data_IF_313839977336
#
_entry.id   IF_313839977336
#
_cell.length_a   1.000
_cell.length_b   1.000
_cell.length_c   1.000
_cell.angle_alpha   90.00
_cell.angle_beta   90.00
_cell.angle_gamma   90.00
#
_symmetry.space_group_name_H-M   'P 1'
#
loop_
_entity.id
_entity.type
_entity.pdbx_description
1 polymer ?
#
# COMPACT_ATOMS: atom_id res chain seq x y z
N UNK A 1 -2.93 -1.56 -14.99
CA UNK A 1 -1.64 -1.58 -13.91
C UNK A 1 -2.53 -1.28 -12.71
N UNK A 2 -2.04 -1.08 -11.50
CA UNK A 2 -2.43 -0.95 -9.80
C UNK A 2 -1.89 0.28 -9.89
N UNK A 3 -2.42 1.22 -9.22
CA UNK A 3 -1.74 3.11 -8.97
C UNK A 3 -1.58 2.48 -7.52
N UNK A 4 -0.52 3.24 -6.38
CA UNK A 4 -0.74 3.00 -5.02
C UNK A 4 -0.63 4.50 -4.81
N UNK A 5 -0.64 4.44 -3.28
CA UNK A 5 -0.08 5.41 -2.29
C UNK A 5 0.25 5.20 -1.52
N UNK A 6 1.80 5.75 -1.12
CA UNK A 6 2.55 5.36 0.00
C UNK A 6 2.11 5.87 1.35
N UNK A 7 1.55 5.16 2.33
CA UNK A 7 1.79 6.16 3.68
C UNK A 7 2.68 7.06 4.60
N UNK A 8 1.96 7.94 5.18
CA UNK A 8 2.74 8.72 5.71
C UNK A 8 3.70 8.14 6.48
N UNK A 9 3.56 7.03 7.32
CA UNK A 9 4.73 6.38 7.69
C UNK A 9 5.82 5.61 7.13
N UNK A 10 6.20 6.25 6.25
CA UNK A 10 7.09 5.21 5.26
C UNK A 10 7.60 6.52 4.69
N UNK A 11 8.73 6.02 3.72
CA UNK A 11 9.43 7.32 3.54
C UNK A 11 9.02 7.69 1.98
N UNK A 12 8.82 8.87 1.56
CA UNK A 12 8.35 9.34 0.13
C UNK A 12 9.42 8.66 -0.78
N UNK A 13 10.27 8.29 -0.17
CA UNK A 13 11.33 7.95 -1.28
C UNK A 13 11.06 6.45 -1.97
N UNK A 14 9.97 5.56 -1.09
CA UNK A 14 10.00 4.33 -1.41
C UNK A 14 9.03 4.66 -2.80
N UNK A 15 7.67 5.59 -2.57
CA UNK A 15 7.22 5.80 -3.77
C UNK A 15 7.72 6.33 -4.96
N UNK A 16 9.08 7.46 -5.01
CA UNK A 16 9.91 6.77 -5.95
C UNK A 16 10.52 5.86 -6.69
N UNK A 17 10.82 4.80 -5.68
CA UNK A 17 11.29 3.48 -5.64
C UNK A 17 10.52 2.62 -6.42
N UNK A 18 9.15 2.82 -6.40
CA UNK A 18 8.27 2.12 -6.89
C UNK A 18 7.86 2.95 -8.57
N UNK A 19 7.92 4.30 -8.80
CA UNK A 19 7.93 5.03 -9.72
C UNK A 19 9.15 4.27 -11.04
N UNK A 20 10.55 4.21 -10.14
CA UNK A 20 11.62 3.95 -11.00
C UNK A 20 11.11 2.02 -11.42
N UNK A 21 10.17 1.51 -10.99
CA UNK A 21 9.67 -0.21 -11.08
C UNK A 21 9.00 0.34 -12.14
N UNK A 22 8.49 1.58 -12.74
CA UNK A 22 7.40 1.83 -13.68
C UNK A 22 5.97 1.46 -13.29
N UNK A 23 5.55 1.45 -11.85
CA UNK A 23 4.35 1.80 -11.29
C UNK A 23 4.21 3.38 -11.21
N UNK A 24 2.83 3.78 -11.31
CA UNK A 24 2.12 5.02 -10.88
C UNK A 24 2.12 5.24 -9.25
N UNK A 25 2.64 5.74 -8.45
CA UNK A 25 3.07 5.85 -7.22
C UNK A 25 3.04 7.05 -6.96
N UNK A 26 2.23 7.21 -5.57
CA UNK A 26 2.49 9.22 -5.20
C UNK A 26 2.28 8.53 -3.66
N UNK A 27 2.77 10.02 -2.65
CA UNK A 27 3.05 9.87 -1.73
C UNK A 27 1.70 10.29 -1.18
N UNK A 28 1.71 9.91 0.24
CA UNK A 28 0.47 11.24 0.62
C UNK A 28 0.77 12.16 0.77
N UNK A 29 2.55 12.80 0.89
CA UNK A 29 2.35 14.52 1.38
C UNK A 29 2.76 14.61 0.15
N UNK A 30 2.83 14.58 -1.62
CA UNK A 30 2.65 14.79 -2.52
C UNK A 30 1.06 15.15 -2.91
N UNK A 31 0.28 15.07 -2.54
CA UNK A 31 -1.30 14.85 -2.86
C UNK A 31 -2.09 15.47 -1.60
N UNK A 32 -1.31 16.01 -0.86
CA UNK A 32 -1.95 16.92 0.12
C UNK A 32 -2.72 16.54 1.42
N UNK A 33 -2.49 15.05 1.46
CA UNK A 33 -3.37 14.24 2.82
C UNK A 33 -2.50 14.25 4.06
N UNK A 34 -0.98 14.85 3.67
CA UNK A 34 -0.13 14.71 5.38
C UNK A 34 -0.79 15.24 6.41
N UNK A 35 -1.00 14.36 7.55
CA UNK A 35 -1.48 14.82 8.85
C UNK A 35 -2.86 14.34 8.80
N UNK A 36 -3.97 13.88 7.66
CA UNK A 36 -4.98 13.08 7.06
C UNK A 36 -5.39 12.14 8.21
N UNK A 37 -6.32 12.14 8.75
CA UNK A 37 -7.25 11.18 9.60
C UNK A 37 -7.49 9.60 8.22
N UNK A 38 -6.85 8.46 9.19
CA UNK A 38 -7.35 7.17 8.46
C UNK A 38 -8.49 7.26 7.01
N UNK A 39 -9.49 7.92 7.72
CA UNK A 39 -10.89 7.63 6.91
C UNK A 39 -10.51 8.45 6.03
N UNK A 40 -10.08 9.69 5.87
CA UNK A 40 -10.16 10.43 4.93
C UNK A 40 -9.17 10.36 3.84
N UNK A 41 -7.83 9.32 3.93
CA UNK A 41 -6.96 8.46 3.81
C UNK A 41 -7.82 7.49 2.45
N UNK A 42 -8.67 6.67 3.31
CA UNK A 42 -9.47 5.79 2.60
C UNK A 42 -9.68 6.00 1.59
N UNK A 43 -10.91 7.15 2.43
CA UNK A 43 -11.97 7.41 0.99
C UNK A 43 -11.24 8.84 -0.19
N UNK A 44 -9.68 8.79 -0.17
CA UNK A 44 -9.31 9.28 -1.25
C UNK A 44 -8.60 7.90 -2.12
N UNK A 45 -8.36 6.96 -1.39
CA UNK A 45 -7.74 6.19 -2.18
C UNK A 45 -8.84 5.27 -2.96
N UNK A 46 -10.07 5.60 -2.62
CA UNK A 46 -11.06 4.96 -2.87
C UNK A 46 -11.69 5.76 -4.23
N UNK A 47 -11.84 6.88 -3.84
CA UNK A 47 -11.85 7.93 -5.42
C UNK A 47 -10.98 7.85 -6.75
N UNK A 48 -10.18 7.49 -5.99
CA UNK A 48 -8.91 7.91 -6.97
C UNK A 48 -8.08 6.52 -7.52
N UNK A 49 -8.94 5.45 -6.85
CA UNK A 49 -8.76 3.66 -7.41
C UNK A 49 -7.56 3.81 -7.10
N UNK A 50 -6.46 4.14 -5.94
CA UNK A 50 -5.35 3.82 -5.35
C UNK A 50 -5.37 2.54 -4.44
N UNK A 51 -4.13 1.61 -4.35
CA UNK A 51 -3.84 0.79 -3.69
C UNK A 51 -3.33 1.48 -2.36
N UNK A 52 -3.09 1.28 -1.19
CA UNK A 52 -2.56 1.97 0.15
C UNK A 52 -1.48 1.24 0.09
N UNK A 53 -0.24 1.52 0.24
CA UNK A 53 0.89 0.85 0.91
C UNK A 53 1.13 1.38 2.40
N UNK A 54 1.50 0.88 3.08
CA UNK A 54 1.76 1.51 4.91
C UNK A 54 2.10 0.04 5.30
N UNK A 55 2.81 0.71 6.56
CA UNK A 55 3.48 -0.01 7.19
C UNK A 55 2.83 -0.39 8.83
N UNK A 56 1.50 0.12 8.84
CA UNK A 56 0.20 0.50 9.81
C UNK A 56 -0.48 -0.89 9.94
N UNK A 57 -0.81 -1.25 10.79
CA UNK A 57 -1.37 -2.64 11.10
C UNK A 57 -2.89 -2.39 11.04
N UNK A 58 -3.20 -0.86 11.58
CA UNK A 58 -4.50 -0.64 12.00
C UNK A 58 -5.23 -0.53 10.66
N UNK A 59 -4.57 0.01 9.23
CA UNK A 59 -5.24 -0.34 8.20
C UNK A 59 -5.98 -1.46 7.87
N UNK A 60 -5.27 -2.76 8.12
CA UNK A 60 -6.42 -3.77 7.81
C UNK A 60 -7.70 -3.63 8.52
N UNK A 61 -8.08 -3.25 9.93
CA UNK A 61 -9.35 -2.85 10.21
C UNK A 61 -10.68 -2.42 9.41
N UNK A 62 -9.76 -1.45 8.39
CA UNK A 62 -10.64 -1.11 7.54
C UNK A 62 -11.24 -1.86 6.50
N UNK A 63 -10.19 -2.68 5.76
CA UNK A 63 -10.45 -3.83 5.09
C UNK A 63 -12.22 -4.62 5.45
N UNK A 64 -11.41 -5.08 6.85
CA UNK A 64 -12.48 -5.79 7.64
C UNK A 64 -14.03 -5.72 7.76
N UNK A 65 -13.70 -3.99 8.17
CA UNK A 65 -14.90 -3.50 9.86
C UNK A 65 -15.37 -2.41 8.95
N UNK A 66 -14.46 -1.79 8.23
CA UNK A 66 -14.67 0.20 8.40
C UNK A 66 -15.21 0.26 6.78
N UNK A 67 -15.34 -0.80 6.12
CA UNK A 67 -15.68 -0.31 4.54
C UNK A 67 -16.56 0.71 3.99
N UNK A 68 -16.41 1.34 3.36
CA UNK A 68 -17.22 2.33 2.64
C UNK A 68 -17.39 2.08 1.43
N UNK A 69 -17.08 0.59 1.07
CA UNK A 69 -16.82 -0.24 -0.39
C UNK A 69 -15.38 -0.93 -0.29
N UNK A 70 -14.90 -1.85 -1.10
CA UNK A 70 -14.04 -2.03 -2.07
C UNK A 70 -12.41 -0.97 -1.58
N UNK A 71 -11.74 -1.66 -0.58
CA UNK A 71 -10.23 -0.99 -1.16
C UNK A 71 -9.24 -1.83 -1.01
N UNK A 72 -7.74 -1.17 -1.71
CA UNK A 72 -7.01 -1.99 -2.01
C UNK A 72 -5.94 -2.05 -0.75
N UNK A 73 -5.01 -2.59 0.18
CA UNK A 73 -4.37 -1.91 0.95
C UNK A 73 -3.04 -3.52 1.22
N UNK A 74 -1.74 -2.85 0.95
CA UNK A 74 -0.79 -3.72 1.33
C UNK A 74 -0.07 -3.33 2.59
N UNK A 75 0.37 -3.95 3.25
CA UNK A 75 0.92 -3.88 4.56
C UNK A 75 2.41 -4.67 4.84
N UNK A 76 3.36 -3.75 4.95
CA UNK A 76 4.74 -3.94 4.32
C UNK A 76 5.10 -4.01 6.25
N UNK A 77 5.42 -5.11 6.57
CA UNK A 77 5.60 -5.58 7.98
C UNK A 77 7.17 -5.86 7.82
N UNK A 78 8.24 -5.18 8.99
CA UNK A 78 9.39 -5.39 8.89
C UNK A 78 9.95 -5.07 10.36
N UNK A 79 10.84 -5.09 10.69
CA UNK A 79 11.63 -5.02 11.90
C UNK A 79 12.37 -3.61 11.73
N UNK A 80 13.10 -3.88 11.38
CA UNK A 80 13.67 -2.24 10.85
C UNK A 80 12.67 -1.65 10.32
N UNK A 81 13.06 -0.41 10.38
CA UNK A 81 12.03 0.80 9.97
C UNK A 81 13.07 1.33 8.88
N UNK A 82 14.28 0.83 8.68
CA UNK A 82 15.10 1.68 7.29
C UNK A 82 14.44 1.30 5.88
N UNK A 83 14.73 2.28 5.21
CA UNK A 83 14.27 2.32 3.87
C UNK A 83 14.69 1.00 2.90
N UNK A 84 15.81 0.86 3.00
CA UNK A 84 16.43 -0.46 2.16
C UNK A 84 15.25 -1.68 2.87
N UNK A 85 14.83 -1.87 3.92
CA UNK A 85 14.41 -2.86 4.28
C UNK A 85 12.96 -3.08 3.49
N UNK A 86 12.21 -1.95 3.79
CA UNK A 86 10.98 -2.35 2.65
C UNK A 86 10.95 -1.84 1.43
N UNK A 87 12.14 -1.44 0.46
CA UNK A 87 12.61 -1.75 -0.66
C UNK A 87 12.79 -3.36 -0.88
N UNK A 88 13.44 -4.14 0.01
CA UNK A 88 13.23 -5.27 -0.02
C UNK A 88 12.08 -6.04 -0.33
N UNK A 89 11.44 -5.66 0.64
CA UNK A 89 9.89 -6.25 0.42
C UNK A 89 8.95 -6.11 -0.80
N UNK A 90 9.30 -4.78 -1.44
CA UNK A 90 8.40 -4.26 -2.67
C UNK A 90 9.52 -5.39 -3.51
N UNK A 91 10.46 -4.94 -3.89
CA UNK A 91 11.04 -6.02 -4.78
C UNK A 91 10.79 -7.29 -4.84
N UNK A 92 10.17 -7.85 -3.74
CA UNK A 92 9.95 -9.28 -3.66
C UNK A 92 8.43 -9.64 -4.12
N UNK A 93 7.86 -8.84 -3.75
CA UNK A 93 6.43 -8.09 -4.00
C UNK A 93 6.42 -7.96 -5.82
N UNK A 94 7.42 -7.06 -6.42
CA UNK A 94 7.61 -6.86 -7.96
C UNK A 94 7.99 -8.38 -8.13
N UNK A 95 8.54 -9.20 -7.95
CA UNK A 95 9.12 -9.81 -8.43
C UNK A 95 8.68 -10.95 -8.72
N UNK A 96 7.47 -11.52 -7.78
CA UNK A 96 6.42 -12.44 -8.04
C UNK A 96 5.26 -12.02 -8.02
N UNK A 97 5.05 -10.81 -9.08
CA UNK A 97 3.81 -10.06 -9.55
C UNK A 97 2.72 -9.66 -8.96
N UNK A 98 3.02 -9.56 -7.70
CA UNK A 98 2.29 -9.09 -6.59
C UNK A 98 1.24 -7.63 -7.34
N UNK A 99 2.16 -6.72 -7.53
CA UNK A 99 2.38 -5.72 -7.26
C UNK A 99 1.45 -5.07 -9.11
N UNK A 100 1.15 -6.32 -9.85
CA UNK A 100 0.93 -6.07 -11.28
C UNK A 100 -0.73 -6.51 -10.88
N UNK A 101 -0.88 -7.37 -10.22
CA UNK A 101 -2.41 -7.79 -10.05
C UNK A 101 -3.53 -7.26 -9.94
N UNK A 102 -4.67 -7.08 -10.97
CA UNK A 102 -5.47 -6.35 -11.11
C UNK A 102 -6.55 -5.95 -9.76
N UNK A 103 -6.58 -7.25 -8.94
CA UNK A 103 -7.35 -8.09 -7.96
C UNK A 103 -6.74 -7.14 -6.29
N UNK A 104 -5.62 -6.64 -6.62
CA UNK A 104 -5.09 -5.38 -5.35
C UNK A 104 -6.33 -4.66 -5.26
N UNK A 105 -7.34 -4.29 -5.96
CA UNK A 105 -8.01 -3.07 -5.60
C UNK A 105 -8.62 -3.67 -4.81
N UNK A 106 -9.31 -5.00 -4.51
CA UNK A 106 -10.53 -5.75 -3.80
C UNK A 106 -9.52 -6.54 -2.47
N UNK A 107 -8.53 -6.39 -2.28
CA UNK A 107 -7.50 -7.48 -1.72
C UNK A 107 -6.57 -6.59 -0.10
N UNK A 108 -6.53 -7.23 0.68
CA UNK A 108 -5.63 -7.00 1.55
C UNK A 108 -4.51 -7.64 1.49
N UNK A 109 -3.23 -7.02 1.36
CA UNK A 109 -2.26 -7.83 0.96
C UNK A 109 -1.05 -7.62 2.62
N UNK A 110 -0.53 -8.65 3.57
CA UNK A 110 0.61 -8.44 4.15
C UNK A 110 1.55 -8.99 4.16
N UNK A 111 2.60 -8.43 3.78
CA UNK A 111 3.89 -8.40 3.04
C UNK A 111 5.12 -8.55 4.36
N UNK A 112 6.36 -9.53 4.17
CA UNK A 112 7.62 -9.33 5.12
C UNK A 112 8.29 -9.75 4.02
N UNK A 113 9.82 -9.75 3.97
CA UNK A 113 10.43 -10.00 3.22
C UNK A 113 10.40 -11.66 2.75
N UNK A 114 10.35 -11.81 1.35
CA UNK A 114 10.23 -13.05 0.82
C UNK A 114 9.10 -13.91 1.47
N UNK A 115 7.82 -13.24 1.46
CA UNK A 115 6.47 -14.11 2.02
C UNK A 115 5.53 -12.90 2.19
N UNK A 116 4.44 -13.07 1.63
CA UNK A 116 2.85 -12.71 1.29
C UNK A 116 2.19 -13.64 1.79
N UNK A 117 0.85 -12.78 1.94
CA UNK A 117 -0.59 -12.98 2.24
C UNK A 117 -1.60 -12.06 1.51
N UNK A 118 -2.41 -13.04 0.39
CA UNK A 118 -3.42 -12.18 0.44
C UNK A 118 -4.92 -12.80 0.91
N UNK A 119 -5.64 -11.41 1.37
CA UNK A 119 -6.65 -11.46 1.72
C UNK A 119 -7.55 -10.96 0.21
N UNK A 120 -8.79 -11.64 -0.05
CA UNK A 120 -9.74 -10.56 -1.06
C UNK A 120 -11.26 -10.88 -0.02
N UNK A 121 -11.34 -9.79 -0.93
CA UNK A 121 -13.48 -9.53 -0.37
C UNK A 121 -14.44 -10.96 -0.56
N UNK A 122 -14.83 -10.99 0.05
CA UNK A 122 -15.84 -12.54 -0.07
C UNK A 122 -16.95 -12.06 -1.30
#
# INVERSE_FOLDING_TARGET
MPKFLIDENLSPLLSEYLRNLKYDSRAVREVGLKGKPDEEIIKWIQENKRILITADLEFGEFFYFKTFGKIGVIILKSKSQKLKSFQEIIDYLHKEKVLRNKKLENSLVIAVKGKYRIRKYI
#
